data_IF_037924486781
#
_entry.id   IF_037924486781
#
_cell.length_a   1.000
_cell.length_b   1.000
_cell.length_c   1.000
_cell.angle_alpha   90.00
_cell.angle_beta   90.00
_cell.angle_gamma   90.00
#
_symmetry.space_group_name_H-M   'P 1'
#
loop_
_entity.id
_entity.type
_entity.pdbx_description
1 polymer ?
#
# COMPACT_ATOMS: atom_id res chain seq x y z
N UNK A 1 -1.01 6.22 -16.28
CA UNK A 1 -1.21 5.90 -14.95
C UNK A 1 -1.38 4.79 -14.92
N UNK A 2 -1.11 4.01 -13.38
CA UNK A 2 -0.87 2.47 -12.45
C UNK A 2 -2.55 2.04 -12.92
N UNK A 3 -3.45 3.19 -12.38
CA UNK A 3 -4.90 2.35 -12.16
C UNK A 3 -5.28 3.55 -10.78
N UNK A 4 -6.10 2.92 -10.02
CA UNK A 4 -7.23 3.83 -8.79
C UNK A 4 -6.21 3.93 -7.60
N UNK A 5 -5.21 4.73 -6.89
CA UNK A 5 -4.71 4.95 -5.96
C UNK A 5 -5.61 5.45 -4.84
N UNK A 6 -5.74 4.27 -3.74
CA UNK A 6 -6.17 5.14 -2.18
C UNK A 6 -5.13 5.13 -1.48
N UNK A 7 -4.40 6.49 -0.82
CA UNK A 7 -3.34 6.88 0.04
C UNK A 7 -4.27 7.01 1.66
N UNK A 8 -3.97 6.38 1.91
CA UNK A 8 -4.00 6.26 3.49
C UNK A 8 -3.03 6.72 4.42
N UNK A 9 -2.69 7.54 5.72
CA UNK A 9 -2.37 8.16 6.50
C UNK A 9 -1.75 6.97 7.20
N UNK A 10 -0.59 6.66 7.46
CA UNK A 10 -0.33 5.89 8.59
C UNK A 10 -0.32 6.08 9.91
N UNK A 11 -0.51 7.16 10.81
CA UNK A 11 -1.49 7.56 11.96
C UNK A 11 -3.05 7.18 11.96
N UNK A 12 -3.42 7.17 11.00
CA UNK A 12 -5.11 6.25 10.97
C UNK A 12 -4.67 5.23 10.98
N UNK A 13 -4.03 4.55 9.81
CA UNK A 13 -3.86 3.07 9.77
C UNK A 13 -3.23 2.16 11.03
N UNK A 14 -1.86 2.61 11.45
CA UNK A 14 -1.73 2.36 12.06
C UNK A 14 -0.92 2.97 13.69
N UNK A 15 -0.85 2.09 14.72
CA UNK A 15 -0.19 1.92 15.85
C UNK A 15 1.02 3.27 15.96
N UNK A 16 1.76 4.05 16.37
CA UNK A 16 2.54 5.01 16.37
C UNK A 16 4.05 3.71 16.21
N UNK A 17 4.70 4.09 15.43
CA UNK A 17 6.20 3.11 15.63
C UNK A 17 5.69 1.31 15.00
N UNK A 18 4.69 0.90 14.76
CA UNK A 18 4.64 -0.25 14.84
C UNK A 18 3.73 -0.53 13.45
N UNK A 19 3.79 -1.64 13.05
CA UNK A 19 2.66 -2.53 11.97
C UNK A 19 1.77 -2.64 12.30
N UNK A 20 1.07 -2.37 13.83
CA UNK A 20 -0.51 -3.26 13.96
C UNK A 20 -1.50 -2.63 13.93
N UNK A 21 -2.53 -2.83 13.12
CA UNK A 21 -3.52 -1.98 12.23
C UNK A 21 -4.41 -1.29 13.23
N UNK A 22 -4.47 -0.48 13.38
CA UNK A 22 -5.75 0.77 14.12
C UNK A 22 -7.29 0.00 14.38
N UNK A 23 -7.62 -0.30 15.25
CA UNK A 23 -8.95 -1.07 15.44
C UNK A 23 -9.98 0.24 14.81
N UNK A 24 -9.56 1.26 15.29
CA UNK A 24 -10.60 2.61 14.57
C UNK A 24 -10.41 2.50 13.06
N UNK A 25 -9.65 2.20 12.29
CA UNK A 25 -9.83 2.33 10.59
C UNK A 25 -10.28 0.94 10.28
N UNK A 26 -10.50 0.02 10.78
CA UNK A 26 -11.41 -1.33 10.62
C UNK A 26 -12.13 -1.31 9.71
N UNK A 27 -13.71 -0.54 9.70
CA UNK A 27 -14.62 -0.21 8.93
C UNK A 27 -14.47 0.31 7.77
N UNK A 28 -13.57 1.53 7.69
CA UNK A 28 -13.12 1.96 6.60
C UNK A 28 -11.98 0.56 5.21
N UNK A 29 -11.17 0.12 6.32
CA UNK A 29 -10.51 -0.69 5.43
C UNK A 29 -12.01 -1.72 5.02
N UNK A 30 -12.29 -2.54 5.99
CA UNK A 30 -13.31 -3.41 4.97
C UNK A 30 -14.77 -2.71 4.29
N UNK A 31 -14.78 -1.52 3.74
CA UNK A 31 -15.26 -0.58 2.72
C UNK A 31 -14.72 -0.62 1.82
N UNK A 32 -13.21 -0.54 1.85
CA UNK A 32 -12.38 -0.39 0.84
C UNK A 32 -12.15 -2.33 0.18
N UNK A 33 -12.09 -3.03 0.66
CA UNK A 33 -11.80 -4.79 0.56
C UNK A 33 -13.20 -5.16 0.25
N UNK A 34 -14.18 -4.73 0.45
CA UNK A 34 -15.48 -5.06 -0.44
C UNK A 34 -15.70 -4.05 -1.95
N UNK A 35 -15.18 -3.10 -2.08
CA UNK A 35 -15.02 -2.63 -3.03
C UNK A 35 -13.93 -3.23 -3.83
N UNK A 36 -12.83 -3.55 -3.80
CA UNK A 36 -11.79 -4.08 -4.50
C UNK A 36 -11.93 -5.74 -4.80
N UNK A 37 -12.91 -6.08 -3.62
CA UNK A 37 -12.89 -8.02 -4.13
C UNK A 37 -13.75 -7.60 -5.64
N UNK A 38 -14.55 -7.19 -5.49
CA UNK A 38 -15.69 -7.25 -6.95
C UNK A 38 -14.66 -7.06 -8.03
N UNK A 39 -13.60 -6.26 -8.36
CA UNK A 39 -12.72 -5.65 -9.41
C UNK A 39 -11.99 -7.45 -9.75
N UNK A 40 -11.71 -7.39 -11.11
CA UNK A 40 -10.56 -8.63 -11.36
C UNK A 40 -8.99 -8.52 -11.07
N UNK A 41 -8.77 -6.89 -11.42
CA UNK A 41 -7.48 -6.38 -10.71
C UNK A 41 -6.49 -6.68 -9.82
N UNK A 42 -5.32 -6.64 -10.33
CA UNK A 42 -3.82 -6.56 -9.45
C UNK A 42 -4.19 -5.63 -8.52
N UNK A 43 -3.50 -5.74 -7.39
CA UNK A 43 -3.94 -4.99 -6.34
C UNK A 43 -1.97 -4.90 -5.62
N UNK A 44 -1.51 -3.29 -5.49
CA UNK A 44 -0.51 -3.24 -4.79
C UNK A 44 -0.86 -2.65 -4.14
N UNK A 45 -0.12 -2.90 -2.69
CA UNK A 45 -0.08 -1.98 -1.71
C UNK A 45 1.37 -2.01 -1.33
N UNK A 46 1.55 -0.44 -0.89
CA UNK A 46 2.79 0.35 -1.33
C UNK A 46 3.13 1.23 -0.10
N UNK A 47 4.24 0.50 1.16
CA UNK A 47 4.15 1.20 2.43
C UNK A 47 5.31 2.51 2.33
N UNK A 48 5.05 3.23 2.74
CA UNK A 48 6.51 4.50 3.02
C UNK A 48 6.51 5.07 4.44
N UNK A 49 7.40 5.85 4.48
CA UNK A 49 8.10 6.44 5.73
C UNK A 49 8.32 7.62 5.57
N UNK A 50 8.76 8.41 6.15
CA UNK A 50 9.32 9.73 6.28
C UNK A 50 10.86 9.79 5.98
N UNK A 51 11.36 10.56 5.87
CA UNK A 51 12.88 10.68 6.23
C UNK A 51 13.75 10.74 7.68
N UNK A 52 13.19 10.45 8.53
CA UNK A 52 13.29 10.35 10.08
C UNK A 52 13.94 8.84 10.09
N UNK A 53 15.44 8.08 10.02
CA UNK A 53 15.57 6.94 10.37
C UNK A 53 14.91 6.32 11.43
N UNK A 54 14.48 5.09 12.06
CA UNK A 54 13.59 4.57 12.75
C UNK A 54 14.88 3.08 12.90
N UNK A 55 15.19 3.00 14.17
CA UNK A 55 15.82 1.82 15.07
C UNK A 55 15.05 1.06 15.99
N UNK A 56 14.56 -0.21 15.88
CA UNK A 56 13.81 -0.77 17.26
C UNK A 56 14.43 -2.55 16.53
N UNK A 57 14.28 -3.13 17.37
CA UNK A 57 14.58 -4.72 17.71
C UNK A 57 13.58 -5.00 16.34
N UNK A 58 12.40 -4.80 15.97
CA UNK A 58 10.97 -5.48 15.25
C UNK A 58 11.45 -4.93 14.24
N UNK A 59 12.10 -3.28 13.63
CA UNK A 59 11.76 -2.85 12.90
C UNK A 59 13.41 -1.96 12.82
N UNK A 60 14.59 -2.87 12.00
CA UNK A 60 15.71 -2.16 12.17
C UNK A 60 15.97 -1.12 11.09
N UNK A 61 15.20 -1.06 10.22
CA UNK A 61 15.45 0.23 9.73
C UNK A 61 13.48 0.58 8.92
N UNK A 62 13.61 1.85 8.17
CA UNK A 62 12.35 2.28 7.60
C UNK A 62 11.85 1.24 6.30
N UNK A 63 12.83 0.62 5.85
CA UNK A 63 12.57 -0.58 5.09
C UNK A 63 11.73 -1.50 5.25
N UNK A 64 12.09 -1.98 6.80
CA UNK A 64 11.12 -3.32 7.53
C UNK A 64 10.21 -2.75 7.89
N UNK A 65 10.08 -1.26 8.21
CA UNK A 65 8.46 -1.03 9.03
C UNK A 65 7.68 -0.81 8.07
N UNK A 66 8.08 -0.03 6.45
CA UNK A 66 7.31 0.04 5.31
C UNK A 66 7.17 -0.88 5.06
N UNK A 67 7.61 -2.14 4.45
CA UNK A 67 7.13 -3.68 3.83
C UNK A 67 6.44 -4.24 5.21
N UNK A 68 6.58 -3.82 6.39
CA UNK A 68 6.18 -4.98 7.42
C UNK A 68 4.09 -4.46 7.10
N UNK A 69 4.13 -2.88 7.02
CA UNK A 69 2.70 -2.32 7.21
C UNK A 69 2.35 -2.58 6.28
N UNK A 70 2.64 -2.44 5.07
CA UNK A 70 1.76 -3.20 3.91
C UNK A 70 1.89 -4.48 3.45
N UNK A 71 2.36 -5.19 4.15
CA UNK A 71 2.11 -6.74 4.56
C UNK A 71 1.33 -6.86 5.31
N UNK A 72 1.15 -6.35 6.66
CA UNK A 72 0.31 -6.32 7.56
C UNK A 72 -1.35 -6.07 7.05
N UNK A 73 -1.42 -4.70 5.95
CA UNK A 73 -2.78 -4.77 5.48
C UNK A 73 -3.01 -5.85 4.26
N UNK A 74 -2.26 -6.18 3.19
CA UNK A 74 -2.61 -7.36 2.25
C UNK A 74 -2.96 -8.28 3.14
N UNK A 75 -2.18 -9.15 4.55
CA UNK A 75 -2.55 -9.92 5.17
C UNK A 75 -4.08 -9.75 5.56
N UNK A 76 -4.58 -8.62 6.86
CA UNK A 76 -5.64 -8.22 6.66
C UNK A 76 -6.68 -8.78 6.00
N UNK A 77 -6.88 -8.18 4.32
CA UNK A 77 -7.27 -8.23 3.12
C UNK A 77 -7.75 -9.85 2.92
N UNK A 78 -6.72 -10.86 2.65
CA UNK A 78 -7.06 -12.18 2.47
C UNK A 78 -7.73 -12.68 3.71
N UNK A 79 -6.98 -12.46 5.09
CA UNK A 79 -7.34 -13.14 6.59
C UNK A 79 -8.99 -13.26 6.86
N UNK A 80 -9.16 -11.69 6.80
CA UNK A 80 -10.79 -11.32 6.98
C UNK A 80 -11.52 -10.94 5.70
N UNK A 81 -11.00 -11.09 4.17
CA UNK A 81 -12.11 -10.73 3.56
C UNK A 81 -12.19 -11.40 1.64
N UNK A 82 -10.88 -12.42 2.18
CA UNK A 82 -11.01 -13.56 1.66
C UNK A 82 -10.62 -12.87 0.06
N UNK A 83 -9.51 -12.21 -0.07
CA UNK A 83 -8.94 -11.50 -1.19
C UNK A 83 -8.46 -12.46 -2.07
N UNK A 84 -8.62 -12.89 -3.23
CA UNK A 84 -7.58 -14.10 -3.73
C UNK A 84 -6.14 -13.29 -3.85
N UNK A 85 -5.14 -14.15 -2.96
CA UNK A 85 -3.95 -13.74 -2.93
C UNK A 85 -2.86 -13.55 -3.57
N UNK A 86 -2.95 -14.41 -4.79
CA UNK A 86 -2.25 -14.34 -6.17
C UNK A 86 -2.73 -12.77 -7.13
N UNK A 87 -3.52 -12.22 -6.43
CA UNK A 87 -3.95 -10.38 -6.70
C UNK A 87 -2.88 -9.54 -6.32
N UNK A 88 -2.86 -10.21 -5.11
CA UNK A 88 -2.06 -9.09 -4.04
C UNK A 88 -0.91 -9.17 -4.31
N UNK A 89 -0.09 -8.00 -4.05
CA UNK A 89 1.51 -7.41 -3.58
C UNK A 89 1.40 -6.44 -2.68
N UNK A 90 2.84 -6.89 -1.85
CA UNK A 90 2.57 -5.99 -1.05
C UNK A 90 4.92 -5.38 -1.20
N UNK A 91 4.92 -4.23 -1.02
CA UNK A 91 6.25 -3.66 -1.17
C UNK A 91 6.24 -2.69 -0.37
N UNK A 92 7.25 -2.59 0.04
CA UNK A 92 7.99 -1.11 1.26
C UNK A 92 9.03 -0.33 0.47
N UNK A 93 8.94 0.66 0.28
CA UNK A 93 9.73 1.92 -0.22
C UNK A 93 10.42 2.77 0.80
N UNK A 94 10.43 2.53 2.20
CA UNK A 94 11.13 3.58 3.05
C UNK A 94 10.51 5.21 2.79
N UNK A 95 11.80 5.93 3.22
CA UNK A 95 11.44 7.55 2.64
C UNK A 95 11.70 7.64 1.24
N UNK A 96 12.13 6.67 0.48
CA UNK A 96 13.10 7.13 -0.79
C UNK A 96 11.93 7.43 -2.31
N UNK A 97 10.37 7.65 -2.16
CA UNK A 97 9.84 7.92 -2.45
C UNK A 97 8.56 9.13 -2.17
N UNK A 98 9.23 10.18 -1.36
CA UNK A 98 8.26 11.32 -0.85
C UNK A 98 7.45 11.95 -1.78
N UNK A 99 6.05 12.30 -1.37
CA UNK A 99 5.14 12.65 -2.19
C UNK A 99 4.82 14.49 -1.65
N UNK A 100 5.56 14.92 -0.36
CA UNK A 100 5.92 15.98 -0.04
C UNK A 100 7.36 16.21 0.37
N UNK A 101 7.87 17.64 0.76
CA UNK A 101 9.13 17.88 1.34
C UNK A 101 9.10 17.80 2.70
N UNK A 102 10.40 16.66 3.01
CA UNK A 102 10.54 16.58 4.54
C UNK A 102 10.84 17.71 5.46
N UNK A 103 10.75 18.60 5.08
CA UNK A 103 11.21 19.27 5.97
C UNK A 103 10.28 20.49 6.63
N UNK A 104 9.02 20.28 6.79
CA UNK A 104 8.05 20.25 7.56
C UNK A 104 7.35 19.21 8.26
N UNK A 105 7.09 19.18 9.53
CA UNK A 105 6.06 17.75 10.04
C UNK A 105 5.33 17.25 9.48
N UNK A 106 4.35 18.34 8.70
CA UNK A 106 3.48 18.41 7.39
C UNK A 106 3.67 17.41 6.59
N UNK A 107 4.83 17.88 6.24
CA UNK A 107 4.77 17.04 4.59
C UNK A 107 5.79 15.41 5.14
N UNK A 108 6.36 15.26 6.41
CA UNK A 108 6.80 14.13 6.95
C UNK A 108 5.73 13.23 6.80
N UNK A 109 4.70 13.94 7.27
CA UNK A 109 2.87 13.43 8.05
C UNK A 109 2.80 12.83 6.33
N UNK A 110 2.79 13.24 5.85
CA UNK A 110 2.21 12.77 4.22
C UNK A 110 3.07 11.58 3.57
N UNK A 111 4.16 11.74 3.81
CA UNK A 111 4.98 11.23 3.23
C UNK A 111 5.14 9.45 3.70
N UNK A 112 4.36 9.35 5.44
CA UNK A 112 4.23 8.39 6.23
C UNK A 112 2.82 7.98 5.85
N UNK A 113 3.10 6.85 4.67
CA UNK A 113 1.56 6.31 4.21
C UNK A 113 1.61 5.01 3.97
N UNK A 114 0.45 4.23 3.30
CA UNK A 114 0.26 3.70 2.58
C UNK A 114 -0.54 3.45 1.45
N UNK A 115 -0.31 3.05 0.33
CA UNK A 115 -1.04 3.18 -0.76
C UNK A 115 -1.38 1.52 -1.00
N UNK A 116 -3.06 1.61 -1.64
CA UNK A 116 -3.16 0.62 -1.90
C UNK A 116 -4.13 1.30 -3.49
N UNK A 117 -3.67 0.49 -4.47
CA UNK A 117 -3.30 1.24 -6.19
C UNK A 117 -4.30 -0.33 -6.61
N UNK A 118 -5.40 -0.45 -6.94
CA UNK A 118 -6.00 -1.10 -8.15
C UNK A 118 -5.16 -0.84 -9.46
N UNK A 119 -4.09 -1.96 -9.75
CA UNK A 119 -3.49 -1.56 -10.84
C UNK A 119 -4.43 -2.05 -12.35
N UNK A 120 -4.30 -0.94 -13.28
CA UNK A 120 -5.46 -1.39 -14.56
C UNK A 120 -4.98 -2.39 -15.18
N UNK A 121 -5.71 -3.28 -16.11
CA UNK A 121 -5.83 -4.11 -16.29
C UNK A 121 -5.15 -3.64 -17.93
N UNK A 122 -3.63 -4.22 -18.25
CA UNK A 122 -3.16 -3.58 -19.53
C UNK A 122 -3.44 -4.88 -20.52
N UNK A 123 -4.53 -5.86 -20.35
CA UNK A 123 -4.54 -6.83 -21.40
C UNK A 123 -5.19 -5.95 -22.48
N UNK A 124 -6.16 -5.41 -22.15
CA UNK A 124 -6.35 -4.52 -23.24
C UNK A 124 -5.62 -3.69 -24.29
N UNK A 125 -4.80 -2.96 -23.87
CA UNK A 125 -4.12 -2.11 -24.26
C UNK A 125 -2.87 -3.21 -25.71
N UNK A 126 -3.19 -4.32 -25.40
CA UNK A 126 -1.94 -5.34 -26.23
C UNK A 126 -2.87 -5.79 -27.17
N UNK A 127 -3.96 -5.64 -26.91
CA UNK A 127 -4.83 -6.13 -28.34
C UNK A 127 -5.05 -5.68 -29.48
N UNK A 128 -5.16 -4.33 -29.31
CA UNK A 128 -5.07 -3.22 -30.27
C UNK A 128 -4.00 -2.74 -30.99
N UNK A 129 -2.70 -3.30 -30.73
CA UNK A 129 -1.52 -2.86 -31.05
C UNK A 129 -0.63 -3.83 -31.50
N UNK A 130 -0.62 -4.95 -32.06
CA UNK A 130 -0.14 -5.16 -33.00
C UNK A 130 0.00 -7.05 -33.78
N UNK A 131 -0.43 -6.69 -35.05
CA UNK A 131 -0.65 -7.89 -35.41
C UNK A 131 0.32 -9.08 -36.05
N UNK A 132 1.62 -9.06 -36.05
CA UNK A 132 2.55 -9.75 -36.43
C UNK A 132 3.17 -10.31 -34.99
N UNK A 133 3.49 -11.75 -35.08
CA UNK A 133 4.46 -12.44 -35.07
C UNK A 133 4.86 -13.12 -35.38
N UNK A 134 6.12 -13.80 -36.08
CA UNK A 134 5.95 -14.83 -36.82
C UNK A 134 6.01 -16.13 -36.30
#
# INVERSE_FOLDING_TARGET
ERGLNIRIKDDALFQSGSARLNPQIIEFIDLIAGLVKELPNLISVEGHTDNQPIRSSLYPSNWDLSTARANTLVRYLIDQHHLADYRLSSTGYAGTRPVELNDTPQGQASNRRVELIVLRDTRSDTESSHPYLP
#
